data_IF_670290621752
#
_entry.id   IF_670290621752
#
_cell.length_a   1.000
_cell.length_b   1.000
_cell.length_c   1.000
_cell.angle_alpha   90.00
_cell.angle_beta   90.00
_cell.angle_gamma   90.00
#
_symmetry.space_group_name_H-M   'P 1'
#
loop_
_entity.id
_entity.type
_entity.pdbx_description
1 polymer ?
#
# COMPACT_ATOMS: atom_id res chain seq x y z
N UNK A 1 9.50 -1.71 1.13
CA UNK A 1 9.51 -2.14 -0.34
C UNK A 1 8.98 -0.81 -0.58
N UNK A 2 9.16 -0.39 -2.12
CA UNK A 2 8.76 0.93 -2.73
C UNK A 2 9.63 1.81 -3.13
N UNK A 3 9.19 3.06 -3.50
CA UNK A 3 10.35 3.82 -4.16
C UNK A 3 10.20 4.84 -3.36
N UNK A 4 11.22 5.93 -3.40
CA UNK A 4 11.15 7.08 -2.52
C UNK A 4 10.62 8.25 -2.97
N UNK A 5 11.39 8.41 -4.27
CA UNK A 5 10.72 10.01 -4.68
C UNK A 5 11.31 11.13 -3.95
N UNK A 6 12.48 11.40 -3.68
CA UNK A 6 12.76 12.27 -2.85
C UNK A 6 12.52 13.98 -3.45
N UNK A 7 11.36 14.41 -3.39
CA UNK A 7 11.45 15.75 -3.48
C UNK A 7 11.06 16.48 -2.40
N UNK A 8 11.28 17.95 -2.31
CA UNK A 8 10.05 18.84 -1.65
C UNK A 8 9.02 19.67 -2.61
N UNK A 9 8.20 19.35 -1.73
CA UNK A 9 6.88 20.19 -2.32
C UNK A 9 7.39 21.16 -3.08
N UNK A 10 8.08 22.50 -2.86
CA UNK A 10 8.65 23.26 -3.64
C UNK A 10 10.37 23.15 -3.02
N UNK A 11 11.02 23.66 -3.98
CA UNK A 11 12.23 24.10 -4.34
C UNK A 11 13.03 24.91 -5.21
N UNK A 12 13.85 26.30 -4.65
CA UNK A 12 14.37 27.11 -5.55
C UNK A 12 13.54 27.50 -6.29
N UNK A 13 11.91 27.58 -6.27
CA UNK A 13 10.89 28.23 -7.00
C UNK A 13 10.62 27.11 -7.71
N UNK A 14 10.88 26.00 -7.89
CA UNK A 14 10.13 24.87 -8.53
C UNK A 14 9.04 24.17 -8.03
N UNK A 15 8.24 23.80 -8.57
CA UNK A 15 6.73 23.11 -8.09
C UNK A 15 7.72 21.30 -8.15
N UNK A 16 7.04 20.35 -7.08
CA UNK A 16 7.46 19.29 -7.32
C UNK A 16 6.59 18.78 -8.70
N UNK A 17 7.15 17.85 -9.02
CA UNK A 17 6.92 17.16 -10.77
C UNK A 17 5.71 16.26 -10.36
N UNK A 18 4.58 16.45 -10.89
CA UNK A 18 3.49 15.17 -10.61
C UNK A 18 3.76 14.05 -11.61
N UNK A 19 4.45 14.04 -12.26
CA UNK A 19 5.41 13.22 -13.23
C UNK A 19 5.87 11.93 -12.01
N UNK A 20 6.36 12.80 -10.99
CA UNK A 20 7.63 11.93 -10.39
C UNK A 20 6.05 11.66 -8.87
N UNK A 21 5.12 11.71 -8.65
CA UNK A 21 3.97 11.85 -7.77
C UNK A 21 3.44 10.72 -8.56
N UNK A 22 3.04 10.88 -9.49
CA UNK A 22 1.82 9.75 -9.97
C UNK A 22 3.29 8.04 -10.29
N UNK A 23 4.23 8.76 -10.23
CA UNK A 23 5.22 7.58 -10.70
C UNK A 23 5.66 6.69 -9.21
N UNK A 24 5.39 7.10 -8.16
CA UNK A 24 5.85 6.59 -6.44
C UNK A 24 4.42 6.33 -6.02
N UNK A 25 3.07 7.02 -6.42
CA UNK A 25 2.18 6.34 -6.38
C UNK A 25 1.50 5.35 -7.09
N UNK A 26 1.65 5.30 -8.17
CA UNK A 26 1.89 3.88 -8.91
C UNK A 26 2.21 2.62 -8.49
N UNK A 27 3.56 2.67 -8.30
CA UNK A 27 4.44 1.77 -8.00
C UNK A 27 3.81 1.55 -6.11
N UNK A 28 3.89 2.03 -5.43
CA UNK A 28 3.74 1.98 -3.75
C UNK A 28 2.47 1.75 -3.25
N UNK A 29 1.33 2.34 -4.05
CA UNK A 29 0.09 2.38 -3.26
C UNK A 29 -1.02 1.32 -4.50
N UNK A 30 -1.12 1.86 -5.86
CA UNK A 30 -1.63 1.09 -6.89
C UNK A 30 -1.09 -0.31 -7.08
N UNK A 31 0.47 -0.66 -7.45
CA UNK A 31 0.89 -1.47 -7.57
C UNK A 31 0.74 -2.62 -6.28
N UNK A 32 0.59 -1.97 -4.49
CA UNK A 32 0.40 -2.92 -4.04
C UNK A 32 -0.60 -2.90 -3.52
N UNK A 33 -1.57 -2.45 -4.22
CA UNK A 33 -3.54 -3.03 -4.25
C UNK A 33 -3.90 -3.40 -5.16
N UNK A 34 -3.16 -3.61 -6.51
CA UNK A 34 -3.19 -4.62 -7.52
C UNK A 34 -2.76 -5.76 -7.22
N UNK A 35 -1.84 -6.16 -6.48
CA UNK A 35 -1.40 -7.58 -6.07
C UNK A 35 -2.08 -8.01 -5.05
N UNK A 36 -2.52 -7.34 -4.09
CA UNK A 36 -3.68 -7.60 -3.28
C UNK A 36 -5.12 -8.42 -3.90
N UNK A 37 -5.65 -7.35 -5.11
CA UNK A 37 -6.58 -7.99 -5.37
C UNK A 37 -6.40 -9.20 -6.39
N UNK A 38 -5.46 -9.73 -6.66
CA UNK A 38 -5.10 -10.43 -7.62
C UNK A 38 -4.63 -11.90 -6.65
N UNK A 39 -4.20 -11.42 -5.55
CA UNK A 39 -3.59 -12.20 -4.34
C UNK A 39 -5.49 -13.34 -3.39
N UNK A 40 -5.93 -11.83 -3.24
CA UNK A 40 -7.12 -12.30 -3.07
C UNK A 40 -8.38 -13.14 -3.39
N UNK A 41 -8.20 -13.42 -4.84
CA UNK A 41 -9.01 -14.22 -5.67
C UNK A 41 -8.35 -15.22 -6.12
N UNK A 42 -6.69 -15.11 -5.73
CA UNK A 42 -6.12 -16.86 -5.67
C UNK A 42 -6.74 -17.55 -4.18
N UNK A 43 -6.29 -16.60 -3.61
CA UNK A 43 -6.04 -16.91 -1.95
C UNK A 43 -7.76 -17.79 -1.73
N UNK A 44 -8.95 -17.00 -2.53
CA UNK A 44 -10.02 -17.40 -2.36
C UNK A 44 -10.31 -18.71 -2.20
N UNK A 45 -9.61 -19.10 -3.56
CA UNK A 45 -10.24 -20.21 -4.09
C UNK A 45 -8.88 -21.74 -3.70
N UNK A 46 -8.24 -21.24 -2.51
CA UNK A 46 -7.84 -22.01 -1.99
C UNK A 46 -8.41 -23.65 -0.98
N UNK A 47 -8.38 -24.76 -0.68
CA UNK A 47 -9.09 -25.22 0.83
C UNK A 47 -8.35 -24.12 1.77
N UNK A 48 -9.47 -24.15 2.27
CA UNK A 48 -9.03 -23.94 3.97
C UNK A 48 -8.96 -24.80 5.18
N UNK A 49 -8.17 -24.04 6.00
CA UNK A 49 -7.55 -25.25 7.07
C UNK A 49 -8.64 -25.21 8.15
N UNK A 50 -8.25 -26.51 9.06
CA UNK A 50 -9.31 -26.82 10.26
C UNK A 50 -9.78 -24.87 10.97
N UNK A 51 -9.22 -23.98 10.90
CA UNK A 51 -9.91 -22.91 11.12
C UNK A 51 -10.65 -21.61 10.49
N UNK A 52 -10.46 -22.72 9.17
CA UNK A 52 -11.33 -21.94 7.77
C UNK A 52 -10.28 -20.88 7.41
N UNK A 53 -9.32 -21.00 7.75
CA UNK A 53 -8.25 -19.72 6.94
C UNK A 53 -7.96 -20.53 5.69
N UNK A 54 -7.96 -19.27 4.74
CA UNK A 54 -7.44 -19.51 3.39
C UNK A 54 -6.38 -18.98 2.87
N UNK A 55 -5.70 -17.85 3.17
CA UNK A 55 -4.39 -17.24 3.22
C UNK A 55 -4.51 -15.94 4.09
N UNK A 56 -2.92 -15.21 3.86
CA UNK A 56 -2.17 -14.31 4.61
C UNK A 56 -1.86 -13.11 3.91
N UNK A 57 -2.32 -11.98 4.00
CA UNK A 57 -1.51 -11.16 2.94
C UNK A 57 -1.17 -10.37 3.88
N UNK A 58 0.46 -9.65 3.98
CA UNK A 58 1.27 -8.84 4.44
C UNK A 58 1.86 -7.70 4.14
N UNK A 59 1.17 -6.22 4.20
CA UNK A 59 1.84 -5.08 3.73
C UNK A 59 2.68 -4.41 4.24
N UNK A 60 3.73 -3.85 3.41
CA UNK A 60 4.95 -3.04 4.46
C UNK A 60 4.55 -1.92 4.16
N UNK A 61 3.97 -1.32 5.30
CA UNK A 61 4.02 0.44 5.01
C UNK A 61 5.34 0.85 5.67
N UNK A 62 5.11 2.10 6.25
CA UNK A 62 6.66 2.51 7.02
C UNK A 62 6.40 3.52 8.05
N UNK A 63 7.02 3.61 9.31
CA UNK A 63 7.06 4.65 10.44
C UNK A 63 7.14 6.50 9.74
N UNK A 64 7.23 6.62 8.11
CA UNK A 64 6.91 7.75 7.14
C UNK A 64 5.79 7.79 6.98
N UNK A 65 4.74 6.75 7.17
CA UNK A 65 3.47 6.95 7.41
C UNK A 65 2.95 7.81 8.12
N UNK A 66 3.00 8.03 9.45
CA UNK A 66 2.90 8.66 10.74
C UNK A 66 4.01 9.91 10.86
N UNK A 67 5.29 9.95 10.32
CA UNK A 67 6.14 10.77 10.73
C UNK A 67 6.96 11.22 9.60
N UNK A 68 6.98 11.51 8.30
CA UNK A 68 7.14 11.49 7.23
C UNK A 68 8.22 12.46 7.83
N UNK A 69 9.10 12.69 6.16
CA UNK A 69 10.53 13.76 6.88
C UNK A 69 10.39 14.58 5.36
N UNK A 70 11.40 15.60 5.48
CA UNK A 70 11.26 16.70 4.62
C UNK A 70 11.80 15.85 3.42
N UNK A 71 10.77 16.37 2.10
CA UNK A 71 11.25 15.35 0.69
C UNK A 71 10.32 13.98 0.75
N UNK A 72 9.35 13.83 1.46
CA UNK A 72 8.74 12.65 1.13
C UNK A 72 7.42 12.53 1.17
N UNK A 73 6.92 14.08 0.96
CA UNK A 73 5.39 14.12 0.78
C UNK A 73 4.75 12.85 0.01
N UNK A 74 5.24 12.45 -1.10
CA UNK A 74 4.53 11.27 -1.95
C UNK A 74 5.23 10.03 -1.25
N UNK A 75 6.12 9.41 -0.55
CA UNK A 75 6.29 8.59 -0.16
C UNK A 75 5.52 8.36 0.61
N UNK A 76 5.11 8.89 2.31
CA UNK A 76 4.36 9.06 3.45
C UNK A 76 2.55 8.55 2.88
N UNK A 77 2.48 9.56 1.77
CA UNK A 77 1.21 9.48 1.19
C UNK A 77 0.68 8.19 0.97
N UNK A 78 1.63 7.04 0.20
CA UNK A 78 1.40 6.37 -0.12
C UNK A 78 1.56 5.05 0.87
N UNK A 79 2.79 5.62 1.84
CA UNK A 79 2.86 4.46 2.91
C UNK A 79 1.52 4.66 3.96
N UNK A 80 0.82 5.88 4.36
CA UNK A 80 -0.16 6.42 4.72
C UNK A 80 -1.61 6.00 4.19
N UNK A 81 -1.52 5.50 2.97
CA UNK A 81 -2.46 4.58 1.79
C UNK A 81 -2.19 3.07 2.01
N UNK A 82 -1.32 2.56 1.92
CA UNK A 82 -0.84 1.31 2.39
C UNK A 82 -1.83 0.92 3.79
N UNK A 83 -1.28 1.56 4.91
CA UNK A 83 -1.51 1.87 6.42
C UNK A 83 -3.46 1.73 6.13
N UNK A 84 -3.87 2.61 5.56
CA UNK A 84 -5.26 3.13 5.54
C UNK A 84 -6.16 2.32 5.04
N UNK A 85 -5.37 0.85 4.08
CA UNK A 85 -5.93 0.19 3.23
C UNK A 85 -6.13 -1.01 3.82
N UNK A 86 -5.18 -1.70 5.15
CA UNK A 86 -5.36 -2.86 5.62
C UNK A 86 -6.44 -3.25 5.98
N UNK A 87 -7.37 -2.19 6.96
CA UNK A 87 -8.34 -2.38 8.00
C UNK A 87 -9.73 -2.77 7.37
N UNK A 88 -10.17 -2.22 6.04
CA UNK A 88 -11.13 -1.97 5.24
C UNK A 88 -10.98 -3.42 4.07
N UNK A 89 -9.63 -3.65 3.58
CA UNK A 89 -9.42 -4.94 3.00
C UNK A 89 -9.11 -6.06 3.70
N UNK A 90 -8.97 -5.89 5.09
CA UNK A 90 -9.03 -7.45 5.98
C UNK A 90 -10.54 -7.52 6.15
N UNK A 91 -11.69 -6.64 6.44
CA UNK A 91 -13.17 -7.27 6.58
C UNK A 91 -13.52 -7.22 5.30
N UNK A 92 -13.53 -7.32 3.81
CA UNK A 92 -14.17 -7.29 2.74
C UNK A 92 -13.80 -8.75 2.44
N UNK A 93 -12.06 -9.38 3.04
CA UNK A 93 -11.78 -10.43 2.43
C UNK A 93 -12.11 -11.59 3.77
N UNK A 94 -12.88 -10.96 5.15
CA UNK A 94 -13.26 -11.99 6.14
C UNK A 94 -13.97 -12.77 5.93
N UNK A 95 -14.81 -12.67 4.75
CA UNK A 95 -15.77 -13.82 4.90
C UNK A 95 -15.25 -14.74 3.72
N UNK A 96 -13.48 -14.91 3.25
CA UNK A 96 -13.07 -15.59 2.52
C UNK A 96 -11.90 -16.37 3.39
N UNK A 97 -12.10 -16.24 4.88
CA UNK A 97 -10.89 -16.34 5.48
C UNK A 97 -9.50 -16.24 5.57
N UNK A 98 -9.73 -14.90 4.26
CA UNK A 98 -8.11 -14.25 4.40
C UNK A 98 -7.81 -12.82 5.17
N UNK A 99 -6.65 -13.45 6.16
CA UNK A 99 -6.04 -12.16 6.95
C UNK A 99 -5.49 -10.81 6.16
N UNK A 100 -4.86 -10.16 5.86
CA UNK A 100 -4.18 -8.81 6.02
C UNK A 100 -3.84 -7.65 6.88
#
# INVERSE_FOLDING_TARGET
>A
AGILGPCKTLSKGELFPLSLWNQVIAVNLTGTFNVIRHASLAMSRNTANDDGERGVIVNTSSGAAWQGQMGQAAYSATKAGVMGLTLPVSRDLAQHGVRV
#
